data_IF_223246449276
#
_entry.id   IF_223246449276
#
_cell.length_a   1.000
_cell.length_b   1.000
_cell.length_c   1.000
_cell.angle_alpha   90.00
_cell.angle_beta   90.00
_cell.angle_gamma   90.00
#
_symmetry.space_group_name_H-M   'P 1'
#
loop_
_entity.id
_entity.type
_entity.pdbx_description
1 polymer ?
#
# COMPACT_ATOMS: atom_id res chain seq x y z
N UNK A 1 -8.97 -26.44 -3.88
CA UNK A 1 -7.82 -27.39 -2.65
C UNK A 1 -7.89 -26.34 -2.03
N UNK A 2 -7.51 -26.91 -0.81
CA UNK A 2 -7.32 -26.43 1.14
C UNK A 2 -6.20 -25.77 0.63
N UNK A 3 -5.59 -24.04 0.68
CA UNK A 3 -4.37 -23.58 1.03
C UNK A 3 -4.09 -24.15 2.39
N UNK A 4 -2.95 -24.71 2.08
CA UNK A 4 -1.90 -24.79 3.81
C UNK A 4 -1.24 -23.56 4.14
N UNK A 5 -1.20 -23.29 5.48
CA UNK A 5 -0.60 -22.46 5.87
C UNK A 5 0.21 -23.19 7.37
N UNK A 6 1.47 -22.56 6.62
CA UNK A 6 2.43 -22.84 8.11
C UNK A 6 2.58 -21.48 8.61
N UNK A 7 2.58 -20.75 10.42
CA UNK A 7 2.86 -19.84 10.55
C UNK A 7 4.39 -20.45 11.63
N UNK A 8 5.36 -19.65 11.43
CA UNK A 8 6.71 -19.77 12.09
C UNK A 8 6.39 -18.39 12.97
N UNK A 9 6.95 -18.64 14.34
CA UNK A 9 6.83 -17.33 16.04
C UNK A 9 7.90 -17.82 16.54
N UNK A 10 8.87 -16.62 17.07
CA UNK A 10 9.20 -16.58 18.10
C UNK A 10 10.87 -16.29 16.99
N UNK A 11 12.15 -16.68 17.68
CA UNK A 11 13.33 -16.64 17.19
C UNK A 11 13.17 -17.50 15.24
N UNK A 12 13.05 -17.11 14.43
CA UNK A 12 12.61 -18.52 13.58
C UNK A 12 13.83 -18.38 12.09
N UNK A 13 14.40 -19.89 12.11
CA UNK A 13 15.25 -20.34 11.16
C UNK A 13 15.25 -21.03 10.00
N UNK A 14 14.97 -20.43 8.86
CA UNK A 14 14.33 -21.25 7.43
C UNK A 14 16.00 -21.96 6.48
N UNK A 15 16.07 -22.65 6.40
CA UNK A 15 16.77 -23.41 5.88
C UNK A 15 16.42 -24.67 5.15
N UNK A 16 17.50 -24.51 3.47
CA UNK A 16 17.23 -25.92 3.19
C UNK A 16 18.02 -26.98 3.29
N UNK A 17 17.55 -28.40 3.49
CA UNK A 17 18.54 -29.28 4.27
C UNK A 17 18.37 -30.42 3.28
N UNK A 18 18.81 -31.25 2.78
CA UNK A 18 18.94 -32.27 2.17
C UNK A 18 18.11 -31.79 0.77
N UNK A 19 17.52 -30.75 0.06
CA UNK A 19 16.16 -30.54 -1.02
C UNK A 19 15.65 -30.27 -0.25
N UNK A 20 15.15 -30.26 0.89
CA UNK A 20 13.68 -30.00 2.01
C UNK A 20 13.66 -28.85 2.40
N UNK A 21 12.33 -27.94 2.43
CA UNK A 21 12.38 -27.02 2.80
C UNK A 21 12.24 -27.36 4.85
N UNK A 22 13.49 -26.16 5.69
CA UNK A 22 13.10 -27.08 7.14
C UNK A 22 13.08 -25.37 8.15
N UNK A 23 12.36 -25.15 8.85
CA UNK A 23 11.75 -24.53 9.68
C UNK A 23 11.80 -24.46 10.98
N UNK A 24 12.77 -24.18 11.63
CA UNK A 24 13.24 -23.83 12.89
C UNK A 24 12.31 -22.52 13.51
N UNK A 25 11.77 -23.09 15.28
CA UNK A 25 10.80 -21.97 15.63
C UNK A 25 11.58 -22.59 17.15
N UNK A 26 12.19 -20.95 17.70
CA UNK A 26 12.65 -21.10 19.33
C UNK A 26 11.83 -19.74 19.90
N UNK A 27 11.44 -20.05 21.08
CA UNK A 27 10.28 -19.41 21.98
C UNK A 27 10.53 -19.52 23.66
N UNK A 28 11.39 -18.86 24.20
CA UNK A 28 11.73 -18.85 25.38
C UNK A 28 12.60 -20.59 25.39
N UNK A 29 13.28 -20.66 26.94
CA UNK A 29 13.73 -21.78 26.77
C UNK A 29 12.80 -23.02 27.02
N UNK A 30 11.82 -23.16 26.80
CA UNK A 30 10.96 -24.59 26.64
C UNK A 30 10.17 -24.48 25.38
N UNK A 31 10.17 -23.95 23.87
CA UNK A 31 9.96 -23.85 22.64
C UNK A 31 10.76 -24.10 21.79
N UNK A 32 11.12 -25.21 21.60
CA UNK A 32 12.00 -25.54 20.10
C UNK A 32 11.16 -26.32 19.15
N UNK A 33 10.45 -26.05 18.08
CA UNK A 33 9.99 -26.85 17.54
C UNK A 33 10.78 -26.61 15.46
N UNK A 34 10.72 -27.97 15.15
CA UNK A 34 11.15 -28.14 13.63
C UNK A 34 9.99 -28.66 13.11
N UNK A 35 10.29 -28.26 12.03
CA UNK A 35 9.67 -28.74 10.84
C UNK A 35 9.79 -28.71 9.48
N UNK A 36 9.61 -29.76 8.83
CA UNK A 36 10.00 -29.98 7.32
C UNK A 36 8.96 -30.16 6.50
N UNK A 37 9.29 -29.45 5.38
CA UNK A 37 8.40 -29.62 4.11
C UNK A 37 9.62 -30.42 3.27
N UNK A 38 8.54 -31.65 2.47
CA UNK A 38 9.24 -31.75 1.68
C UNK A 38 9.05 -31.94 0.48
N UNK A 39 10.35 -31.68 -0.25
CA UNK A 39 9.79 -31.11 -1.34
C UNK A 39 9.52 -32.35 -2.76
N UNK A 40 9.52 -33.39 -2.84
CA UNK A 40 8.44 -33.92 -3.63
C UNK A 40 7.10 -33.71 -3.49
N UNK A 41 6.57 -33.41 -2.41
CA UNK A 41 4.94 -33.10 -1.92
C UNK A 41 4.95 -31.66 -0.62
N UNK A 42 5.50 -30.84 -1.14
CA UNK A 42 5.39 -29.40 -0.33
C UNK A 42 3.70 -29.59 -0.26
N UNK A 43 3.58 -30.00 1.42
CA UNK A 43 2.44 -29.55 2.50
C UNK A 43 2.12 -28.42 2.67
N UNK A 44 2.45 -27.01 2.15
CA UNK A 44 2.53 -25.91 2.32
C UNK A 44 2.04 -24.97 1.40
N UNK A 45 1.33 -24.21 1.30
CA UNK A 45 1.30 -22.87 0.09
C UNK A 45 1.55 -21.67 0.67
N UNK A 46 1.49 -21.22 2.38
CA UNK A 46 2.17 -20.31 2.12
C UNK A 46 2.76 -20.03 3.70
N UNK A 47 4.17 -19.18 3.72
CA UNK A 47 4.66 -19.56 5.36
C UNK A 47 4.73 -18.03 5.74
N UNK A 48 4.46 -17.68 6.82
CA UNK A 48 4.12 -16.16 7.73
C UNK A 48 5.03 -16.44 8.82
N UNK A 49 5.86 -15.22 8.50
CA UNK A 49 6.92 -15.53 9.44
C UNK A 49 6.79 -14.11 10.34
N UNK A 50 6.19 -14.57 12.08
CA UNK A 50 6.10 -13.67 12.77
C UNK A 50 7.77 -13.72 13.67
N UNK A 51 8.39 -13.16 13.32
CA UNK A 51 9.82 -13.11 14.18
C UNK A 51 10.27 -11.49 14.55
N UNK A 52 10.62 -12.17 16.01
CA UNK A 52 11.78 -11.04 16.64
C UNK A 52 13.36 -10.83 16.32
N UNK A 53 13.63 -12.28 15.62
CA UNK A 53 15.40 -12.29 15.09
C UNK A 53 14.97 -13.52 14.42
N UNK A 54 16.11 -14.01 13.31
CA UNK A 54 15.74 -15.40 13.01
C UNK A 54 17.01 -15.63 11.69
N UNK A 55 17.27 -16.37 11.24
CA UNK A 55 18.22 -16.44 9.86
C UNK A 55 17.50 -17.25 8.54
N UNK A 56 17.76 -16.81 7.61
CA UNK A 56 17.05 -17.43 6.22
C UNK A 56 18.41 -17.56 5.40
N UNK A 57 18.74 -19.29 4.59
CA UNK A 57 19.39 -18.93 3.73
C UNK A 57 19.08 -18.89 2.66
N UNK A 58 19.90 -18.37 1.49
CA UNK A 58 19.24 -17.61 0.24
C UNK A 58 18.58 -19.11 -0.46
N UNK A 59 18.87 -20.04 -0.41
CA UNK A 59 18.63 -21.64 -1.48
C UNK A 59 17.27 -21.58 -0.94
N UNK A 60 16.90 -20.84 0.03
CA UNK A 60 15.22 -21.00 0.40
C UNK A 60 14.48 -19.98 -0.47
N UNK A 61 14.68 -19.33 -1.00
CA UNK A 61 13.88 -18.16 -2.01
C UNK A 61 14.06 -18.85 -3.00
N UNK A 62 14.97 -20.08 -3.87
CA UNK A 62 14.87 -21.06 -4.60
C UNK A 62 13.98 -21.88 -4.70
N UNK A 63 13.68 -22.64 -3.24
CA UNK A 63 12.56 -23.36 -3.22
C UNK A 63 11.38 -22.92 -3.19
N UNK A 64 11.23 -22.36 -2.39
CA UNK A 64 9.93 -21.16 -2.53
C UNK A 64 9.34 -21.14 -4.24
N UNK A 65 10.12 -20.15 -4.71
CA UNK A 65 9.96 -20.11 -6.42
C UNK A 65 9.74 -21.33 -6.92
N UNK A 66 10.46 -22.49 -7.01
CA UNK A 66 10.45 -23.79 -7.47
C UNK A 66 9.40 -24.39 -7.08
N UNK A 67 8.63 -23.98 -5.89
CA UNK A 67 7.21 -25.18 -5.51
C UNK A 67 6.20 -24.31 -5.40
N UNK A 68 6.11 -22.83 -5.55
CA UNK A 68 4.92 -22.15 -5.81
C UNK A 68 4.52 -21.29 -4.59
N UNK A 69 5.27 -21.78 -3.49
CA UNK A 69 5.05 -21.16 -1.89
C UNK A 69 5.54 -19.96 -1.62
N UNK A 70 4.24 -19.11 -1.16
CA UNK A 70 4.31 -17.70 -0.60
C UNK A 70 5.11 -17.52 0.59
N UNK A 71 5.73 -16.57 0.90
CA UNK A 71 7.03 -16.43 2.08
C UNK A 71 6.36 -14.87 2.37
N UNK A 72 5.75 -14.98 3.28
CA UNK A 72 5.57 -13.37 3.93
C UNK A 72 6.67 -13.47 5.62
N UNK A 73 6.70 -12.35 5.84
CA UNK A 73 7.27 -11.64 6.95
C UNK A 73 6.64 -10.49 8.10
N UNK A 74 6.17 -10.58 9.22
CA UNK A 74 5.25 -9.63 9.76
C UNK A 74 5.75 -9.40 10.84
N UNK A 75 6.11 -7.91 11.32
CA UNK A 75 6.57 -7.77 12.19
C UNK A 75 5.95 -8.01 13.57
N UNK A 76 5.59 -7.78 15.04
CA UNK A 76 5.29 -7.25 16.15
C UNK A 76 4.36 -6.63 15.75
N UNK A 77 4.07 -5.33 14.96
CA UNK A 77 3.17 -4.69 15.32
C UNK A 77 2.35 -5.27 13.69
N UNK A 78 1.80 -6.46 13.36
CA UNK A 78 1.50 -6.83 12.26
C UNK A 78 1.63 -6.05 10.85
N UNK A 79 2.72 -5.62 10.61
CA UNK A 79 2.94 -4.86 9.80
C UNK A 79 3.55 -5.39 8.74
N UNK A 80 3.61 -5.61 7.69
CA UNK A 80 4.19 -7.00 6.33
C UNK A 80 6.00 -5.98 6.16
N UNK A 81 6.89 -6.97 6.84
CA UNK A 81 8.32 -6.02 6.24
C UNK A 81 8.53 -6.86 5.38
N UNK A 82 8.76 -8.20 4.81
CA UNK A 82 9.11 -8.16 3.34
C UNK A 82 8.08 -10.03 2.97
N UNK A 83 7.93 -9.48 1.13
CA UNK A 83 7.19 -10.75 1.28
C UNK A 83 7.84 -10.99 -0.58
N UNK A 84 7.61 -12.97 -0.19
CA UNK A 84 8.19 -13.32 -1.68
C UNK A 84 6.82 -14.06 -2.50
N UNK A 85 6.43 -13.54 -3.17
CA UNK A 85 5.63 -13.89 -3.65
C UNK A 85 5.94 -14.34 -6.00
N UNK A 86 5.93 -15.98 -6.09
CA UNK A 86 6.33 -16.65 -6.94
C UNK A 86 6.19 -15.40 -8.05
N UNK A 87 6.82 -15.03 -9.66
CA UNK A 87 7.28 -14.27 -10.03
C UNK A 87 6.16 -14.52 -11.31
N UNK A 88 5.58 -16.11 -11.72
CA UNK A 88 4.70 -16.29 -12.24
C UNK A 88 3.34 -16.16 -12.37
N UNK A 89 3.11 -15.27 -11.35
CA UNK A 89 1.55 -14.51 -11.09
C UNK A 89 1.38 -13.93 -11.46
N UNK A 90 1.58 -12.46 -11.84
CA UNK A 90 1.32 -11.11 -12.13
C UNK A 90 0.89 -11.36 -13.80
N UNK A 91 -0.11 -10.87 -14.54
CA UNK A 91 -0.60 -11.30 -16.09
C UNK A 91 -0.49 -9.32 -16.36
N UNK A 92 0.50 -9.03 -17.14
CA UNK A 92 0.85 -8.15 -18.21
C UNK A 92 -0.48 -7.60 -18.81
N UNK A 93 -1.34 -8.31 -18.75
CA UNK A 93 -2.53 -7.74 -19.77
C UNK A 93 -3.52 -7.31 -18.51
N UNK A 94 -3.95 -8.22 -17.85
CA UNK A 94 -4.80 -7.53 -16.36
C UNK A 94 -4.20 -6.05 -15.65
N UNK A 95 -2.77 -6.69 -15.52
CA UNK A 95 -2.26 -5.09 -14.84
C UNK A 95 -2.45 -4.01 -16.47
N UNK A 96 -2.32 -4.05 -17.66
CA UNK A 96 -2.05 -3.08 -18.38
C UNK A 96 -3.93 -2.29 -18.42
N UNK A 97 -4.83 -3.21 -18.12
CA UNK A 97 -6.14 -3.28 -18.23
C UNK A 97 -6.81 -2.63 -16.84
N UNK A 98 -6.03 -2.87 -16.13
CA UNK A 98 -6.14 -2.38 -14.57
C UNK A 98 -5.71 -0.79 -14.59
N UNK A 99 -4.36 -0.35 -15.04
CA UNK A 99 -3.69 0.84 -15.45
C UNK A 99 -4.45 1.80 -16.00
N UNK A 100 -5.77 1.61 -16.93
CA UNK A 100 -6.29 2.27 -18.19
C UNK A 100 -7.93 2.17 -17.34
N UNK A 101 -8.33 1.69 -16.85
CA UNK A 101 -9.57 1.82 -16.21
C UNK A 101 -9.86 3.03 -15.83
N UNK A 102 -10.97 3.73 -16.65
CA UNK A 102 -11.60 5.45 -16.23
C UNK A 102 -12.16 4.74 -14.74
N UNK A 103 -13.04 6.56 -14.59
CA UNK A 103 -13.03 6.34 -13.19
C UNK A 103 -14.04 5.92 -12.81
N UNK A 104 -15.24 6.01 -13.78
CA UNK A 104 -16.46 5.05 -13.82
C UNK A 104 -16.43 3.50 -13.50
N UNK A 105 -15.52 2.94 -14.36
CA UNK A 105 -15.45 1.85 -14.78
C UNK A 105 -14.76 1.10 -12.86
N UNK A 106 -14.26 2.06 -12.19
CA UNK A 106 -13.93 1.93 -10.56
C UNK A 106 -14.38 2.00 -9.88
N UNK A 107 -15.46 2.98 -10.07
CA UNK A 107 -16.69 3.45 -9.22
C UNK A 107 -17.55 1.92 -9.19
N UNK A 108 -17.69 1.37 -10.51
CA UNK A 108 -19.04 0.32 -10.48
C UNK A 108 -18.74 -1.22 -9.82
N UNK A 109 -16.89 -1.04 -10.05
CA UNK A 109 -16.65 -2.22 -9.48
C UNK A 109 -15.95 -1.87 -8.06
N UNK A 110 -15.85 -1.05 -7.21
CA UNK A 110 -15.67 -0.55 -6.13
C UNK A 110 -17.08 -0.43 -5.36
N UNK A 111 -18.25 0.33 -5.56
CA UNK A 111 -19.35 0.57 -4.92
C UNK A 111 -19.88 -0.92 -3.85
N UNK A 112 -20.20 -1.66 -5.09
CA UNK A 112 -20.50 -2.96 -4.48
C UNK A 112 -19.63 -3.63 -3.07
N UNK A 113 -17.95 -3.02 -3.05
CA UNK A 113 -17.45 -3.63 -1.95
C UNK A 113 -17.81 -2.88 -0.93
N UNK A 114 -17.60 -1.46 -1.10
CA UNK A 114 -18.20 -0.79 0.12
C UNK A 114 -19.61 -1.00 0.56
N UNK A 115 -20.68 -1.38 -0.22
CA UNK A 115 -22.00 -1.42 0.18
C UNK A 115 -21.98 -2.87 1.18
N UNK A 116 -21.58 -3.64 0.53
CA UNK A 116 -20.88 -5.32 1.28
C UNK A 116 -20.68 -4.96 2.21
N UNK A 117 -19.69 -4.00 2.67
CA UNK A 117 -18.98 -3.37 4.03
C UNK A 117 -19.42 -2.81 4.69
N UNK A 118 -20.35 -2.14 4.98
CA UNK A 118 -21.41 -1.35 5.17
C UNK A 118 -22.77 -2.15 6.16
N UNK A 119 -22.88 -3.02 4.78
CA UNK A 119 -24.44 -3.66 5.10
C UNK A 119 -23.54 -4.77 6.06
N UNK A 120 -22.31 -5.25 6.09
CA UNK A 120 -21.51 -6.16 6.99
C UNK A 120 -21.39 -5.62 8.52
N UNK A 121 -21.26 -3.97 8.32
CA UNK A 121 -20.91 -3.65 9.85
C UNK A 121 -22.27 -3.41 10.42
N UNK A 122 -23.15 -2.97 9.84
CA UNK A 122 -24.70 -3.13 10.66
C UNK A 122 -24.96 -4.39 10.99
N UNK A 123 -24.74 -5.20 10.31
CA UNK A 123 -24.93 -6.69 10.90
C UNK A 123 -24.64 -6.89 12.08
N UNK A 124 -23.04 -6.44 12.33
CA UNK A 124 -22.71 -6.70 13.23
C UNK A 124 -23.35 -5.88 14.63
N UNK A 125 -23.77 -4.74 14.67
CA UNK A 125 -24.11 -4.03 15.13
C UNK A 125 -25.44 -4.62 15.76
N UNK A 126 -26.36 -4.78 14.67
CA UNK A 126 -27.74 -5.45 14.75
C UNK A 126 -27.22 -6.98 15.88
N UNK A 127 -26.58 -7.68 15.77
CA UNK A 127 -26.25 -8.72 15.88
C UNK A 127 -25.92 -8.19 17.99
N UNK A 128 -25.37 -7.39 18.11
CA UNK A 128 -24.23 -6.73 19.46
C UNK A 128 -25.56 -6.40 20.09
N UNK A 129 -27.09 -5.60 19.54
CA UNK A 129 -27.91 -5.41 19.85
C UNK A 129 -28.99 -6.15 20.27
N UNK A 130 -29.45 -7.03 19.51
CA UNK A 130 -29.58 -8.90 19.37
C UNK A 130 -29.16 -9.24 21.16
N UNK A 131 -27.73 -8.88 21.12
CA UNK A 131 -27.09 -9.90 22.45
C UNK A 131 -27.43 -8.48 23.66
N UNK A 132 -27.89 -7.73 23.49
CA UNK A 132 -27.89 -6.80 24.98
C UNK A 132 -26.36 -6.28 25.12
N UNK A 133 -25.68 -6.01 23.91
CA UNK A 133 -24.63 -5.22 24.32
C UNK A 133 -24.74 -3.92 23.87
N UNK A 134 -25.02 -4.09 23.07
CA UNK A 134 -25.61 -1.66 22.59
C UNK A 134 -27.31 -1.93 22.64
N UNK A 135 -27.87 -0.66 23.27
CA UNK A 135 -29.25 -0.33 23.40
C UNK A 135 -29.24 -1.02 22.22
N UNK A 136 -29.68 -0.26 20.87
CA UNK A 136 -29.86 -0.31 19.64
C UNK A 136 -28.76 -0.35 18.73
N UNK A 137 -29.74 -0.87 17.65
CA UNK A 137 -28.51 -1.12 16.38
C UNK A 137 -29.22 0.38 15.79
N UNK A 138 -28.40 1.56 15.49
CA UNK A 138 -28.84 2.58 14.54
C UNK A 138 -29.26 2.31 13.09
N UNK A 139 -29.97 2.95 12.50
CA UNK A 139 -30.09 3.17 11.29
C UNK A 139 -29.40 3.40 9.91
N UNK A 140 -28.92 2.55 9.11
CA UNK A 140 -27.82 3.04 8.27
C UNK A 140 -27.87 4.40 8.01
N UNK A 141 -26.87 5.13 7.61
CA UNK A 141 -26.97 6.69 6.96
C UNK A 141 -27.70 6.50 5.47
N UNK A 142 -28.58 7.08 5.59
CA UNK A 142 -29.08 7.28 4.21
C UNK A 142 -28.31 8.65 3.30
N UNK A 143 -27.38 7.70 2.73
CA UNK A 143 -26.65 8.61 1.23
C UNK A 143 -26.90 8.49 0.35
N UNK A 144 -26.96 9.79 -0.57
CA UNK A 144 -27.22 9.72 -1.97
C UNK A 144 -26.46 9.11 -2.63
N UNK A 145 -26.56 8.11 -3.79
CA UNK A 145 -25.71 7.36 -4.57
C UNK A 145 -24.77 7.84 -5.24
N UNK A 146 -23.46 7.45 -4.43
CA UNK A 146 -22.16 8.31 -5.23
C UNK A 146 -22.03 8.15 -6.30
N UNK A 147 -21.45 9.43 -7.01
CA UNK A 147 -21.21 9.77 -8.13
C UNK A 147 -20.00 9.81 -8.81
N UNK A 148 -18.84 9.59 -8.26
CA UNK A 148 -17.29 9.94 -7.71
C UNK A 148 -16.53 8.81 -6.81
N UNK A 149 -15.73 8.60 -7.01
CA UNK A 149 -14.71 7.61 -6.22
C UNK A 149 -14.35 8.92 -4.66
N UNK A 150 -14.36 10.07 -4.92
CA UNK A 150 -14.29 10.99 -3.54
C UNK A 150 -15.72 10.72 -2.71
N UNK A 151 -16.78 10.32 -3.47
CA UNK A 151 -18.32 10.77 -3.12
C UNK A 151 -18.40 9.31 -2.29
N UNK A 152 -17.84 8.31 -3.06
CA UNK A 152 -18.13 6.77 -2.41
C UNK A 152 -16.62 6.34 -1.18
N UNK A 153 -15.58 7.24 -1.35
CA UNK A 153 -14.79 7.53 0.09
C UNK A 153 -15.45 8.11 1.22
N UNK A 154 -15.79 9.36 0.94
CA UNK A 154 -16.96 9.89 2.05
C UNK A 154 -18.01 9.06 2.23
N UNK A 155 -18.81 8.34 1.70
CA UNK A 155 -20.60 7.79 2.53
C UNK A 155 -19.28 6.64 3.55
N UNK A 156 -18.43 6.06 2.92
CA UNK A 156 -17.47 4.80 4.01
C UNK A 156 -16.71 5.41 4.73
N UNK A 157 -16.18 6.76 4.68
CA UNK A 157 -15.98 7.28 6.29
C UNK A 157 -16.90 7.53 7.19
N UNK A 158 -18.14 8.53 6.66
CA UNK A 158 -19.28 8.86 7.55
C UNK A 158 -19.77 7.48 8.32
N UNK A 159 -19.68 6.17 7.42
CA UNK A 159 -20.16 4.99 8.02
C UNK A 159 -19.63 4.27 9.04
N UNK A 160 -18.15 4.15 8.69
CA UNK A 160 -16.82 3.99 9.63
C UNK A 160 -16.84 4.84 10.87
N UNK A 161 -17.66 6.08 10.82
CA UNK A 161 -17.47 6.76 11.99
C UNK A 161 -18.68 6.85 13.06
N UNK A 162 -20.05 6.24 12.26
CA UNK A 162 -20.94 5.91 13.41
C UNK A 162 -20.94 4.59 13.65
N UNK A 163 -20.14 3.41 12.97
CA UNK A 163 -20.03 2.02 13.58
C UNK A 163 -18.62 1.87 14.58
N UNK A 164 -17.97 2.90 14.19
CA UNK A 164 -16.53 3.08 15.69
C UNK A 164 -17.32 3.49 16.50
N UNK A 165 -18.25 4.70 16.38
CA UNK A 165 -18.66 5.71 17.71
C UNK A 165 -19.66 4.25 18.49
N UNK A 166 -20.72 3.72 18.03
CA UNK A 166 -21.75 2.84 18.22
C UNK A 166 -20.89 2.03 19.58
N UNK A 167 -19.26 1.08 18.99
CA UNK A 167 -19.08 0.20 19.42
C UNK A 167 -17.70 1.05 20.06
N UNK A 168 -17.02 1.99 20.58
CA UNK A 168 -15.66 2.52 21.25
C UNK A 168 -16.35 2.32 22.82
N UNK A 169 -17.85 2.54 23.29
CA UNK A 169 -18.03 2.24 24.45
C UNK A 169 -18.37 0.82 25.57
N UNK A 170 -18.07 0.00 24.41
CA UNK A 170 -18.21 -1.62 24.98
C UNK A 170 -17.09 -2.05 25.81
N UNK A 171 -17.79 -2.34 26.93
CA UNK A 171 -16.64 -2.53 27.94
C UNK A 171 -15.87 -4.24 27.18
N UNK A 172 -14.46 -4.77 27.56
CA UNK A 172 -14.28 -5.81 27.63
C UNK A 172 -13.70 -6.42 28.63
N UNK A 173 -14.12 -7.47 28.37
CA UNK A 173 -13.59 -8.55 30.36
C UNK A 173 -12.81 -9.30 29.76
N UNK A 174 -12.05 -9.38 30.89
CA UNK A 174 -10.86 -10.22 31.10
C UNK A 174 -11.04 -10.86 32.85
N UNK A 175 -10.26 -12.63 32.38
CA UNK A 175 -10.86 -13.38 33.08
C UNK A 175 -10.20 -12.99 34.71
N UNK A 176 -8.94 -12.07 34.38
CA UNK A 176 -8.71 -11.07 35.73
C UNK A 176 -8.24 -9.85 35.83
N UNK A 177 -9.44 -8.78 36.08
CA UNK A 177 -9.34 -7.71 36.12
C UNK A 177 -8.43 -7.01 36.26
N UNK A 178 -7.95 -7.01 37.84
CA UNK A 178 -7.13 -6.14 38.61
C UNK A 178 -5.52 -6.34 37.85
N UNK A 179 -5.75 -7.59 37.06
CA UNK A 179 -4.22 -7.52 36.70
C UNK A 179 -4.15 -6.36 35.06
N UNK A 180 -4.98 -5.84 35.00
CA UNK A 180 -5.40 -4.81 33.46
C UNK A 180 -4.30 -3.76 34.14
N UNK A 181 -3.37 -3.39 32.82
CA UNK A 181 -2.53 -2.84 33.07
C UNK A 181 -2.56 -1.04 32.79
N UNK A 182 -3.84 -1.22 32.28
CA UNK A 182 -4.25 0.53 31.58
C UNK A 182 -5.70 0.21 31.52
N UNK A 183 -6.63 1.92 31.75
CA UNK A 183 -7.31 1.87 31.52
C UNK A 183 -8.20 1.30 30.32
N UNK A 184 -7.31 2.29 29.15
CA UNK A 184 -7.79 1.64 27.53
C UNK A 184 -7.97 0.38 26.91
N UNK A 185 -7.26 -1.10 28.16
CA UNK A 185 -7.93 -1.78 27.91
C UNK A 185 -9.14 -2.21 28.11
N UNK A 186 -9.75 -1.42 29.21
CA UNK A 186 -11.24 -2.02 29.88
C UNK A 186 -12.53 -1.68 28.39
N UNK A 187 -11.96 -1.10 27.47
CA UNK A 187 -13.59 -0.79 26.48
C UNK A 187 -12.27 -1.03 25.38
N UNK A 188 -13.74 -1.04 24.09
CA UNK A 188 -12.98 -1.03 22.59
C UNK A 188 -12.32 0.09 22.30
N UNK A 189 -12.53 1.35 22.80
CA UNK A 189 -12.42 2.60 22.78
C UNK A 189 -12.21 2.75 21.05
N UNK A 190 -11.56 4.11 20.54
CA UNK A 190 -11.89 4.89 19.04
C UNK A 190 -11.29 4.09 18.37
N UNK A 191 -11.02 3.93 17.19
CA UNK A 191 -10.28 3.50 16.42
C UNK A 191 -9.02 3.76 16.11
N UNK A 192 -9.33 5.05 16.13
CA UNK A 192 -7.75 5.78 16.24
C UNK A 192 -6.78 5.60 17.56
N UNK A 193 -5.91 5.31 17.55
CA UNK A 193 -4.65 5.25 18.53
C UNK A 193 -3.93 6.71 18.71
N UNK A 194 -4.19 7.16 20.13
CA UNK A 194 -3.75 8.64 21.00
C UNK A 194 -2.35 8.97 20.37
N UNK A 195 -1.26 7.97 19.79
CA UNK A 195 0.05 8.01 19.21
C UNK A 195 -0.08 8.54 18.15
N UNK A 196 -0.82 7.95 16.95
CA UNK A 196 -0.63 8.25 15.79
C UNK A 196 -1.67 8.55 15.23
N UNK A 197 -2.72 9.16 16.12
CA UNK A 197 -4.28 9.85 15.51
C UNK A 197 -4.60 8.56 14.23
N UNK A 198 -3.96 7.62 14.13
CA UNK A 198 -4.42 6.87 12.85
C UNK A 198 -4.58 5.50 13.37
N UNK A 199 -5.13 4.47 12.80
CA UNK A 199 -6.05 3.29 12.98
C UNK A 199 -4.87 2.11 13.75
N UNK A 200 -3.64 2.80 13.14
CA UNK A 200 -1.89 1.80 13.82
C UNK A 200 -1.38 2.11 15.10
N UNK A 201 -0.73 1.32 15.22
CA UNK A 201 -0.29 0.90 16.74
C UNK A 201 -1.21 1.12 17.98
N UNK A 202 -1.44 -0.01 18.19
CA UNK A 202 -2.94 -0.11 18.96
C UNK A 202 -2.09 -0.17 20.65
N UNK A 203 -2.65 1.04 21.11
CA UNK A 203 -2.88 0.60 22.69
C UNK A 203 -3.64 0.19 23.27
N UNK A 204 -5.08 -0.62 22.58
CA UNK A 204 -5.53 -1.55 23.51
C UNK A 204 -5.37 -2.91 23.06
N UNK A 205 -5.91 -3.68 23.72
CA UNK A 205 -5.91 -5.05 23.28
C UNK A 205 -6.89 -5.51 22.31
N UNK A 206 -8.06 -5.13 21.74
CA UNK A 206 -8.50 -5.29 21.15
C UNK A 206 -8.44 -4.62 20.26
N UNK A 207 -7.73 -3.80 19.88
CA UNK A 207 -7.36 -2.96 18.86
C UNK A 207 -5.84 -3.65 17.81
N UNK A 208 -5.37 -4.50 19.15
CA UNK A 208 -4.05 -4.99 18.85
C UNK A 208 -4.69 -6.45 17.89
N UNK A 209 -5.48 -7.02 18.48
CA UNK A 209 -5.96 -7.92 18.09
C UNK A 209 -6.60 -7.99 16.45
N UNK A 210 -7.31 -6.54 16.59
CA UNK A 210 -8.05 -6.49 15.30
C UNK A 210 -7.19 -6.02 13.84
N UNK A 211 -6.25 -5.27 14.35
CA UNK A 211 -4.97 -5.00 13.75
C UNK A 211 -4.23 -5.99 13.41
N UNK A 212 -3.82 -7.01 14.26
CA UNK A 212 -3.21 -8.62 13.74
C UNK A 212 -3.94 -9.16 12.99
N UNK A 213 -5.41 -9.52 13.32
CA UNK A 213 -6.27 -10.06 12.23
C UNK A 213 -6.59 -9.62 10.69
N UNK A 214 -6.71 -8.30 10.91
CA UNK A 214 -6.70 -7.28 9.26
C UNK A 214 -5.08 -7.92 8.49
N UNK A 215 -4.72 -8.35 9.63
CA UNK A 215 -2.56 -8.46 8.66
C UNK A 215 -3.05 -9.66 8.20
N UNK A 216 -3.12 -10.66 8.62
CA UNK A 216 -3.69 -12.12 8.18
C UNK A 216 -4.98 -12.04 6.83
N UNK A 217 -5.57 -11.14 6.92
CA UNK A 217 -6.62 -10.97 5.97
C UNK A 217 -6.06 -10.56 5.03
N UNK A 218 -5.29 -9.60 4.77
CA UNK A 218 -5.06 -8.58 4.08
C UNK A 218 -3.12 -9.55 2.86
N UNK A 219 -2.91 -10.58 4.10
CA UNK A 219 -1.98 -11.40 3.32
C UNK A 219 -3.03 -12.51 2.67
N UNK A 220 -3.82 -12.85 2.88
CA UNK A 220 -4.46 -13.86 2.25
C UNK A 220 -5.43 -13.11 0.91
N UNK A 221 -6.00 -11.88 0.69
CA UNK A 221 -6.30 -11.15 -0.20
C UNK A 221 -5.44 -10.73 -1.15
N UNK A 222 -4.05 -10.48 -0.64
CA UNK A 222 -3.41 -10.34 -1.86
C UNK A 222 -2.98 -11.99 -2.73
N UNK A 223 -2.46 -12.99 -1.88
CA UNK A 223 -2.55 -14.44 -2.41
C UNK A 223 -3.83 -14.22 -3.42
N UNK A 224 -5.02 -14.38 -2.95
CA UNK A 224 -5.78 -14.21 -3.86
C UNK A 224 -5.85 -13.73 -5.34
N UNK A 225 -5.48 -12.01 -4.99
CA UNK A 225 -5.57 -11.36 -6.16
C UNK A 225 -4.28 -11.76 -6.97
N UNK A 226 -2.92 -12.17 -6.81
CA UNK A 226 -2.33 -12.42 -7.47
C UNK A 226 -1.96 -14.09 -7.87
N UNK A 227 -3.41 -14.96 -7.20
CA UNK A 227 -3.14 -16.33 -7.66
C UNK A 227 -4.59 -16.30 -9.46
N UNK A 228 -4.79 -15.01 -9.28
CA UNK A 228 -5.97 -14.50 -10.36
C UNK A 228 -5.26 -13.41 -11.58
N UNK A 229 -4.08 -13.17 -11.40
CA UNK A 229 -3.19 -12.43 -11.89
C UNK A 229 -3.45 -11.28 -11.79
N UNK A 230 -4.33 -11.09 -11.07
CA UNK A 230 -4.05 -9.25 -11.10
C UNK A 230 -3.23 -8.24 -10.01
N UNK A 231 -3.03 -7.77 -10.18
CA UNK A 231 -1.81 -6.97 -10.08
C UNK A 231 -2.27 -5.98 -8.32
N UNK A 232 -1.86 -6.38 -7.30
CA UNK A 232 -1.86 -6.07 -6.35
C UNK A 232 -1.87 -4.57 -5.60
N UNK A 233 -1.36 -3.75 -6.34
CA UNK A 233 -0.57 -2.50 -6.08
C UNK A 233 -1.70 -0.91 -6.74
N UNK A 234 -2.53 -1.83 -7.82
CA UNK A 234 -3.54 -1.02 -8.98
C UNK A 234 -5.01 -1.02 -8.20
N UNK A 235 -4.94 -0.62 -7.47
CA UNK A 235 -6.49 0.08 -6.56
C UNK A 235 -7.79 0.43 -7.29
N UNK A 236 -8.74 -0.10 -7.06
CA UNK A 236 -9.79 0.38 -7.56
C UNK A 236 -10.82 1.64 -6.73
N UNK A 237 -10.76 1.69 -5.53
CA UNK A 237 -11.14 2.80 -4.54
C UNK A 237 -9.94 3.15 -3.47
N UNK A 238 -8.89 2.69 -3.23
CA UNK A 238 -8.10 3.37 -2.42
C UNK A 238 -6.82 4.32 -3.18
N UNK A 239 -5.78 5.08 -2.95
CA UNK A 239 -4.88 5.81 -3.03
C UNK A 239 -3.94 5.10 -4.13
N UNK A 240 -3.63 5.51 -5.14
CA UNK A 240 -2.11 4.71 -5.34
C UNK A 240 -1.48 4.99 -3.97
N UNK A 241 -0.25 4.20 -3.64
CA UNK A 241 0.89 4.36 -3.06
C UNK A 241 2.32 3.55 -3.78
N UNK A 242 3.06 4.13 -3.43
CA UNK A 242 4.85 3.50 -3.80
C UNK A 242 4.62 2.59 -3.26
N UNK A 243 4.54 1.97 -2.22
CA UNK A 243 4.89 0.80 -0.96
C UNK A 243 3.67 0.46 -0.48
N UNK A 244 2.49 0.31 -1.05
CA UNK A 244 1.15 -0.30 -0.42
C UNK A 244 0.36 -0.95 -1.76
N UNK A 245 0.01 -2.14 -1.59
CA UNK A 245 -0.52 -2.71 -2.53
C UNK A 245 -2.04 -2.50 -2.16
N UNK A 246 -2.48 -1.18 -2.45
CA UNK A 246 -3.87 -0.46 -2.52
C UNK A 246 -4.74 -1.78 -2.91
N UNK A 247 -4.92 -2.41 -3.86
CA UNK A 247 -6.09 -3.16 -4.12
C UNK A 247 -6.42 -4.08 -3.17
N UNK A 248 -5.47 -4.43 -2.64
CA UNK A 248 -5.77 -5.61 -1.18
C UNK A 248 -6.79 -5.10 -0.03
N UNK A 249 -6.40 -3.63 0.14
CA UNK A 249 -7.01 -3.14 0.54
C UNK A 249 -8.38 -2.41 0.59
N UNK A 250 -8.75 -2.51 -0.75
CA UNK A 250 -10.04 -2.77 -1.77
C UNK A 250 -11.19 -3.70 -1.03
N UNK A 251 -10.13 -5.13 -1.51
CA UNK A 251 -10.84 -6.63 -1.39
C UNK A 251 -11.17 -6.88 -0.10
N UNK A 252 -10.21 -6.57 1.17
CA UNK A 252 -10.65 -6.88 2.44
C UNK A 252 -11.52 -6.05 2.73
N UNK A 253 -12.29 -5.06 2.40
CA UNK A 253 -13.28 -4.49 2.79
C UNK A 253 -14.54 -4.89 2.68
N UNK A 254 -15.25 -5.90 2.40
CA UNK A 254 -16.40 -6.66 2.34
C UNK A 254 -16.17 -7.72 3.62
N UNK A 255 -14.91 -8.11 3.52
CA UNK A 255 -14.54 -9.20 4.87
C UNK A 255 -14.41 -8.84 5.97
N UNK A 256 -13.85 -7.21 6.16
CA UNK A 256 -13.40 -7.25 7.34
C UNK A 256 -14.79 -7.16 8.34
N UNK A 257 -15.76 -7.06 8.52
CA UNK A 257 -17.09 -7.04 9.53
C UNK A 257 -17.47 -8.22 10.27
N UNK A 258 -16.77 -9.64 9.01
CA UNK A 258 -16.61 -10.98 9.67
C UNK A 258 -15.36 -11.35 10.77
N UNK A 259 -14.65 -10.66 10.45
CA UNK A 259 -13.25 -10.78 11.24
C UNK A 259 -13.73 -9.40 12.74
N UNK A 260 -14.41 -8.25 12.49
CA UNK A 260 -14.85 -7.72 13.81
C UNK A 260 -16.11 -8.62 14.68
N UNK A 261 -16.91 -9.22 13.91
CA UNK A 261 -17.46 -10.20 14.79
C UNK A 261 -17.00 -10.81 15.46
N UNK A 262 -15.52 -11.77 14.98
CA UNK A 262 -15.26 -12.71 15.80
C UNK A 262 -14.72 -12.02 16.35
N UNK A 263 -13.68 -11.23 16.46
CA UNK A 263 -13.20 -10.45 17.81
C UNK A 263 -13.97 -9.89 18.88
N UNK A 264 -15.11 -9.43 18.38
CA UNK A 264 -16.19 -9.11 19.31
C UNK A 264 -16.48 -10.00 20.35
N UNK A 265 -17.09 -10.96 19.19
CA UNK A 265 -17.27 -12.32 20.20
C UNK A 265 -15.90 -12.76 21.04
N UNK A 266 -15.07 -13.07 20.23
CA UNK A 266 -13.99 -13.46 21.25
C UNK A 266 -13.94 -12.30 22.69
N UNK A 267 -13.93 -11.16 22.97
CA UNK A 267 -13.79 -10.40 23.82
C UNK A 267 -15.28 -9.96 24.72
N UNK A 268 -16.32 -10.21 24.35
CA UNK A 268 -17.74 -10.29 25.16
C UNK A 268 -18.18 -12.00 25.15
N UNK A 269 -17.99 -12.94 25.00
CA UNK A 269 -18.88 -13.68 25.57
C UNK A 269 -17.90 -14.98 26.16
N UNK A 270 -18.20 -14.58 27.55
CA UNK A 270 -17.44 -15.97 28.53
C UNK A 270 -18.66 -17.27 28.24
N UNK A 271 -18.24 -18.12 27.63
CA UNK A 271 -18.52 -19.29 27.43
C UNK A 271 -18.42 -19.92 26.07
N UNK A 272 -17.84 -19.88 24.86
CA UNK A 272 -17.30 -20.59 23.76
C UNK A 272 -15.72 -20.88 24.22
N UNK A 273 -15.43 -22.53 23.94
CA UNK A 273 -14.22 -23.41 24.46
C UNK A 273 -13.15 -22.41 23.52
N UNK A 274 -12.55 -21.92 24.10
CA UNK A 274 -10.70 -21.78 23.66
C UNK A 274 -10.27 -20.60 23.22
N UNK A 275 -10.70 -19.13 23.89
CA UNK A 275 -10.14 -17.82 23.47
C UNK A 275 -10.67 -16.80 23.51
N UNK A 276 -10.74 -16.92 25.20
CA UNK A 276 -10.63 -15.67 25.95
C UNK A 276 -9.60 -14.79 26.07
N UNK A 277 -10.00 -13.21 25.58
CA UNK A 277 -8.54 -12.78 25.96
C UNK A 277 -8.25 -12.47 27.11
N UNK A 278 -7.14 -13.14 27.62
CA UNK A 278 -6.16 -13.10 29.02
C UNK A 278 -5.17 -11.76 28.83
N UNK A 279 -4.83 -11.05 30.10
CA UNK A 279 -4.03 -10.01 29.93
C UNK A 279 -2.40 -10.50 29.30
N UNK A 280 -2.32 -11.73 29.78
CA UNK A 280 -0.98 -12.81 29.68
C UNK A 280 -0.70 -13.25 28.20
N UNK A 281 -2.16 -12.77 27.31
CA UNK A 281 -2.16 -13.25 26.09
C UNK A 281 -1.50 -12.04 24.80
N UNK A 282 -1.28 -10.52 25.70
CA UNK A 282 -0.82 -9.47 24.96
C UNK A 282 0.48 -9.10 25.76
N UNK A 283 1.33 -8.13 25.18
CA UNK A 283 2.72 -7.83 25.66
C UNK A 283 2.34 -6.27 25.82
N UNK A 284 2.62 -5.37 26.71
CA UNK A 284 2.19 -4.26 26.83
C UNK A 284 4.19 -3.88 26.47
N UNK A 285 4.43 -3.13 25.56
CA UNK A 285 5.64 -2.29 25.29
C UNK A 285 6.05 -1.20 26.08
N UNK A 286 7.26 -1.04 26.12
CA UNK A 286 8.11 0.53 26.82
C UNK A 286 7.33 1.78 26.00
N UNK A 287 7.36 1.56 25.18
CA UNK A 287 6.40 2.77 23.92
C UNK A 287 4.93 2.98 24.26
N UNK A 288 4.44 2.02 25.12
CA UNK A 288 3.13 2.13 25.45
C UNK A 288 2.26 1.02 24.17
N UNK A 289 2.79 0.43 23.14
CA UNK A 289 1.72 -0.02 22.03
C UNK A 289 1.57 -1.21 23.08
N UNK A 290 0.62 -1.68 22.68
CA UNK A 290 -0.17 -2.95 23.02
C UNK A 290 0.02 -4.18 21.77
N UNK A 291 0.85 -5.56 21.65
CA UNK A 291 0.89 -6.56 20.76
C UNK A 291 0.82 -8.21 21.41
N UNK A 292 0.14 -8.73 20.06
CA UNK A 292 0.00 -10.18 21.24
C UNK A 292 1.08 -10.75 21.21
N UNK A 293 0.87 -11.89 22.27
CA UNK A 293 2.02 -12.55 22.66
C UNK A 293 1.80 -14.05 21.08
N UNK A 294 3.04 -14.35 20.90
CA UNK A 294 3.11 -15.63 19.69
C UNK A 294 1.85 -16.70 20.15
N UNK A 295 1.31 -16.90 21.01
CA UNK A 295 0.35 -17.95 21.35
C UNK A 295 -1.29 -17.61 20.53
N UNK A 296 -1.59 -16.85 21.36
CA UNK A 296 -2.89 -16.04 21.30
C UNK A 296 -2.75 -15.21 19.78
N UNK A 297 -1.71 -14.80 18.66
CA UNK A 297 -1.48 -14.14 17.17
C UNK A 297 -1.77 -15.50 16.25
N UNK A 298 -1.06 -16.79 17.01
CA UNK A 298 -1.22 -18.32 16.39
C UNK A 298 -2.92 -18.77 16.13
N UNK A 299 -3.27 -18.70 17.48
CA UNK A 299 -4.91 -18.87 17.83
C UNK A 299 -5.77 -17.78 16.49
N UNK A 300 -5.43 -17.24 16.41
CA UNK A 300 -6.22 -15.44 15.12
C UNK A 300 -5.64 -15.78 14.04
N UNK A 301 -4.35 -16.54 13.90
CA UNK A 301 -4.16 -16.93 12.73
C UNK A 301 -5.37 -17.73 12.25
N UNK A 302 -5.12 -18.80 12.96
CA UNK A 302 -5.77 -20.14 12.36
C UNK A 302 -7.56 -19.90 12.27
N UNK A 303 -7.94 -19.01 12.94
CA UNK A 303 -9.26 -18.27 13.11
C UNK A 303 -9.81 -17.61 12.09
N UNK A 304 -8.84 -16.53 11.10
CA UNK A 304 -8.60 -16.20 10.40
C UNK A 304 -8.51 -16.89 8.64
N UNK A 305 -7.43 -17.51 8.73
CA UNK A 305 -6.91 -18.65 7.43
C UNK A 305 -7.58 -19.52 7.26
N UNK A 306 -8.70 -19.05 7.46
CA UNK A 306 -9.93 -20.34 6.99
C UNK A 306 -10.27 -20.52 5.39
N UNK A 307 -10.70 -21.52 5.07
CA UNK A 307 -11.34 -21.82 3.88
C UNK A 307 -12.53 -20.98 3.36
N UNK A 308 -13.52 -20.68 4.46
CA UNK A 308 -14.69 -19.90 4.41
C UNK A 308 -13.82 -18.37 3.83
N UNK A 309 -13.17 -17.73 4.28
CA UNK A 309 -12.69 -16.56 4.28
C UNK A 309 -11.87 -16.54 3.06
N UNK A 310 -11.12 -17.29 2.61
CA UNK A 310 -10.32 -17.82 1.54
C UNK A 310 -11.58 -17.40 0.39
N UNK A 311 -12.50 -18.76 0.65
CA UNK A 311 -13.68 -18.37 -0.41
C UNK A 311 -14.27 -17.15 -0.33
N UNK A 312 -14.73 -16.67 0.13
CA UNK A 312 -15.22 -14.91 -0.27
C UNK A 312 -13.89 -13.94 -0.59
N UNK A 313 -13.16 -13.97 -0.54
CA UNK A 313 -12.09 -13.24 -1.58
C UNK A 313 -12.57 -14.30 -2.68
N UNK A 314 -12.33 -15.08 -3.01
CA UNK A 314 -12.26 -16.07 -4.35
C UNK A 314 -13.71 -15.27 -5.35
N UNK A 315 -15.06 -15.40 -4.33
CA UNK A 315 -15.98 -14.67 -5.05
C UNK A 315 -15.93 -13.44 -5.37
N UNK A 316 -14.94 -12.54 -4.63
CA UNK A 316 -15.01 -10.71 -4.54
C UNK A 316 -13.65 -10.44 -6.38
N UNK A 317 -12.73 -11.62 -6.53
CA UNK A 317 -11.31 -11.47 -6.84
C UNK A 317 -12.26 -12.26 -8.44
N UNK A 318 -12.90 -13.53 -8.38
CA UNK A 318 -13.07 -14.30 -9.65
C UNK A 318 -13.88 -12.93 -10.65
N UNK A 319 -15.01 -12.56 -10.60
CA UNK A 319 -15.64 -11.11 -11.23
C UNK A 319 -15.04 -10.34 -11.31
N UNK A 320 -13.98 -9.81 -11.05
CA UNK A 320 -13.04 -8.90 -10.94
C UNK A 320 -11.78 -9.21 -11.78
N UNK A 321 -11.40 -10.07 -11.73
CA UNK A 321 -10.40 -11.46 -13.09
C UNK A 321 -11.03 -11.38 -13.97
N UNK A 322 -12.29 -11.57 -14.40
CA UNK A 322 -13.56 -11.87 -15.21
C UNK A 322 -13.23 -9.91 -16.18
N UNK A 323 -13.92 -9.63 -15.51
CA UNK A 323 -13.98 -7.84 -16.48
C UNK A 323 -12.19 -7.42 -16.66
N UNK A 324 -11.74 -7.84 -15.99
CA UNK A 324 -9.96 -7.35 -16.49
C UNK A 324 -9.44 -8.59 -17.60
N UNK A 325 -9.84 -10.09 -17.70
CA UNK A 325 -9.76 -10.75 -18.81
C UNK A 325 -10.31 -10.22 -20.13
N UNK A 326 -11.61 -9.27 -19.71
CA UNK A 326 -12.42 -9.48 -20.68
C UNK A 326 -12.01 -8.32 -21.97
N UNK A 327 -12.04 -8.42 -23.16
CA UNK A 327 -11.76 -7.29 -23.64
C UNK A 327 -12.71 -5.97 -23.70
N UNK A 328 -12.18 -5.40 -22.53
CA UNK A 328 -13.09 -4.05 -23.04
C UNK A 328 -12.72 -3.64 -24.02
N UNK A 329 -13.92 -2.94 -24.78
CA UNK A 329 -13.65 -2.15 -25.74
C UNK A 329 -12.34 -1.12 -25.66
N UNK A 330 -11.49 -1.25 -26.61
CA UNK A 330 -10.44 -0.41 -26.16
C UNK A 330 -10.87 0.90 -26.44
N UNK A 331 -11.43 2.41 -25.21
CA UNK A 331 -11.72 3.29 -25.85
C UNK A 331 -11.08 3.72 -26.79
N UNK A 332 -11.99 3.95 -27.96
CA UNK A 332 -11.62 3.75 -29.16
C UNK A 332 -10.48 5.08 -29.15
N UNK A 333 -9.19 4.34 -29.52
CA UNK A 333 -8.23 4.76 -29.71
C UNK A 333 -8.43 5.43 -31.37
N UNK A 334 -8.66 7.23 -31.33
CA UNK A 334 -8.74 7.43 -32.77
C UNK A 334 -7.75 7.11 -33.63
N UNK A 335 -7.99 5.85 -34.44
CA UNK A 335 -7.59 5.15 -34.99
C UNK A 335 -7.13 6.06 -36.24
N UNK A 336 -7.72 7.55 -36.51
CA UNK A 336 -7.18 8.23 -36.72
C UNK A 336 -6.81 9.27 -35.84
N UNK A 337 -5.82 9.45 -35.03
CA UNK A 337 -4.70 10.63 -34.90
C UNK A 337 -4.83 11.25 -36.16
N UNK A 338 -5.52 11.96 -36.69
CA UNK A 338 -5.17 12.91 -38.20
C UNK A 338 -4.09 13.78 -37.43
N UNK A 339 -3.09 13.32 -37.39
CA UNK A 339 -1.74 13.89 -37.35
C UNK A 339 -1.93 15.06 -38.45
N UNK A 340 -2.56 16.31 -38.46
CA UNK A 340 -2.38 17.81 -39.44
C UNK A 340 -0.66 17.26 -39.85
N UNK A 341 -0.09 16.69 -40.32
CA UNK A 341 1.24 16.60 -41.01
C UNK A 341 1.06 19.02 -41.25
N UNK A 342 2.68 19.00 -40.35
CA UNK A 342 2.93 20.51 -41.18
C UNK A 342 3.75 19.90 -42.18
N UNK A 343 3.24 19.67 -43.25
CA UNK A 343 4.16 19.49 -44.37
C UNK A 343 4.90 18.91 -45.12
N UNK A 344 5.07 17.95 -45.75
CA UNK A 344 5.68 17.48 -46.44
C UNK A 344 6.70 16.06 -45.92
N UNK A 345 6.75 15.13 -45.80
CA UNK A 345 7.31 14.15 -45.58
C UNK A 345 6.51 12.39 -45.14
N UNK A 346 6.72 11.62 -46.12
CA UNK A 346 6.05 10.33 -45.70
C UNK A 346 7.03 9.83 -45.24
N UNK A 347 6.02 9.40 -43.92
CA UNK A 347 7.28 7.63 -42.71
C UNK A 347 6.43 6.67 -43.33
N UNK A 348 7.33 5.52 -44.22
CA UNK A 348 6.95 4.70 -44.64
C UNK A 348 7.36 3.86 -43.22
N UNK A 349 6.68 2.80 -43.35
CA UNK A 349 6.50 2.11 -41.86
C UNK A 349 7.90 1.16 -42.00
N UNK A 350 8.63 1.15 -41.06
CA UNK A 350 10.21 0.44 -40.70
C UNK A 350 9.84 -0.92 -41.05
N UNK A 351 10.35 -1.71 -42.09
CA UNK A 351 10.39 -3.09 -42.34
C UNK A 351 10.84 -3.78 -40.93
N UNK A 352 9.94 -4.74 -40.32
CA UNK A 352 10.77 -5.95 -39.71
C UNK A 352 11.37 -6.36 -40.57
N UNK A 353 13.41 -6.16 -40.01
CA UNK A 353 14.13 -6.69 -40.69
C UNK A 353 14.86 -8.00 -40.23
N UNK A 354 14.59 -9.17 -40.70
CA UNK A 354 14.85 -10.02 -40.34
C UNK A 354 16.35 -9.92 -39.70
N UNK A 355 16.98 -10.89 -39.29
CA UNK A 355 18.56 -11.25 -39.04
C UNK A 355 19.04 -11.63 -40.12
N UNK A 356 19.91 -10.67 -40.97
CA UNK A 356 20.42 -10.79 -41.39
C UNK A 356 21.90 -10.05 -41.57
N UNK A 357 23.06 -10.27 -41.68
CA UNK A 357 24.67 -9.74 -41.67
C UNK A 357 24.60 -8.45 -42.40
N UNK A 358 26.00 -7.62 -41.71
CA UNK A 358 27.01 -7.25 -42.37
C UNK A 358 26.86 -5.95 -42.71
N UNK A 359 27.95 -5.00 -42.52
CA UNK A 359 28.67 -4.21 -42.87
C UNK A 359 28.17 -2.76 -42.82
N UNK A 360 28.66 -1.86 -41.73
CA UNK A 360 29.75 -0.71 -41.63
C UNK A 360 29.99 0.71 -41.65
N UNK A 361 30.60 1.14 -41.19
CA UNK A 361 30.46 2.90 -41.57
C UNK A 361 29.45 3.59 -40.87
N UNK A 362 29.52 4.04 -39.86
CA UNK A 362 29.45 5.33 -38.79
C UNK A 362 29.81 5.50 -37.25
N UNK A 363 31.15 5.24 -37.12
CA UNK A 363 31.63 5.18 -35.56
C UNK A 363 31.42 6.29 -34.92
N UNK A 364 30.85 6.53 -33.92
CA UNK A 364 31.21 7.43 -32.61
C UNK A 364 30.95 6.78 -31.91
N UNK A 365 31.49 6.20 -30.93
CA UNK A 365 31.31 5.31 -29.70
C UNK A 365 31.15 6.23 -28.53
N UNK A 366 29.94 5.94 -27.50
CA UNK A 366 29.68 6.04 -26.43
C UNK A 366 30.54 6.00 -25.89
N UNK A 367 31.45 6.56 -24.92
CA UNK A 367 33.07 6.13 -23.74
C UNK A 367 34.04 7.41 -23.89
N UNK A 368 33.89 8.67 -24.70
CA UNK A 368 34.83 9.56 -24.51
C UNK A 368 34.50 10.44 -23.36
N UNK A 369 34.98 10.55 -22.18
CA UNK A 369 35.01 11.53 -21.80
C UNK A 369 34.61 12.81 -21.95
N UNK A 370 33.58 13.56 -21.10
CA UNK A 370 33.98 15.50 -21.89
C UNK A 370 33.30 15.57 -20.72
N UNK A 371 33.83 16.76 -20.66
CA UNK A 371 33.63 18.06 -19.11
C UNK A 371 31.98 18.43 -19.12
N UNK A 372 31.76 18.76 -18.35
CA UNK A 372 30.10 19.11 -17.99
C UNK A 372 29.80 20.35 -19.17
N UNK A 373 28.56 20.68 -19.28
CA UNK A 373 28.23 21.76 -20.17
C UNK A 373 28.07 22.94 -19.25
N UNK A 374 28.38 22.51 -17.56
CA UNK A 374 27.18 23.79 -16.96
C UNK A 374 29.00 25.13 -16.43
N UNK A 375 27.98 26.48 -16.55
CA UNK A 375 28.43 27.21 -16.80
C UNK A 375 29.81 27.58 -15.38
N UNK A 376 29.05 26.54 -14.12
CA UNK A 376 29.80 26.69 -12.75
C UNK A 376 30.21 25.37 -12.80
N UNK A 377 30.40 24.61 -13.65
CA UNK A 377 31.39 23.53 -13.42
C UNK A 377 31.91 22.54 -14.83
N UNK A 378 32.62 21.96 -14.26
CA UNK A 378 33.87 21.66 -14.54
C UNK A 378 34.72 20.38 -14.58
N UNK A 379 33.69 19.66 -14.18
CA UNK A 379 33.59 18.20 -13.87
C UNK A 379 33.51 17.62 -15.26
N UNK A 380 34.70 16.38 -15.46
CA UNK A 380 34.32 15.46 -16.33
C UNK A 380 33.66 14.07 -16.30
N UNK A 381 33.33 13.88 -17.34
CA UNK A 381 31.91 12.37 -17.02
C UNK A 381 31.88 11.93 -18.00
N UNK A 382 31.75 10.01 -18.39
CA UNK A 382 31.29 9.45 -19.70
C UNK A 382 29.59 9.47 -19.95
N UNK A 383 29.75 10.17 -21.05
CA UNK A 383 28.36 9.91 -21.20
C UNK A 383 27.65 8.75 -21.90
N UNK A 384 26.06 8.83 -20.84
CA UNK A 384 25.44 7.52 -21.40
C UNK A 384 24.74 7.50 -22.52
N UNK A 385 24.37 8.28 -23.36
CA UNK A 385 24.31 8.52 -24.87
C UNK A 385 24.95 10.13 -25.55
N UNK A 386 25.47 10.02 -26.89
CA UNK A 386 25.83 10.75 -27.25
C UNK A 386 25.63 12.39 -27.29
N UNK A 387 24.20 12.40 -26.96
CA UNK A 387 23.88 13.66 -26.69
C UNK A 387 23.78 14.04 -25.52
N UNK A 388 24.32 13.29 -24.61
CA UNK A 388 24.43 13.83 -23.09
C UNK A 388 25.77 14.90 -22.49
N UNK A 389 25.04 16.65 -22.07
CA UNK A 389 26.19 17.22 -22.47
C UNK A 389 26.58 17.68 -20.88
N UNK A 390 25.96 17.04 -19.58
CA UNK A 390 25.63 17.39 -18.34
C UNK A 390 26.04 16.13 -17.84
N UNK A 391 26.78 16.37 -16.66
CA UNK A 391 27.61 15.42 -15.52
C UNK A 391 26.25 14.77 -14.17
N UNK A 392 25.20 15.19 -14.23
CA UNK A 392 24.51 15.30 -13.61
C UNK A 392 22.81 15.75 -14.33
N UNK A 393 22.03 15.06 -13.98
CA UNK A 393 20.65 16.08 -13.90
C UNK A 393 20.80 17.47 -13.22
N UNK A 394 21.21 17.89 -11.96
CA UNK A 394 21.17 18.65 -11.37
C UNK A 394 21.97 20.06 -11.81
N UNK A 395 22.91 19.67 -12.88
CA UNK A 395 23.61 20.48 -13.58
C UNK A 395 22.65 21.14 -14.69
N UNK A 396 22.14 19.95 -15.79
CA UNK A 396 21.35 20.40 -16.44
C UNK A 396 20.03 21.02 -16.28
N UNK A 397 19.55 20.65 -14.90
CA UNK A 397 18.41 21.28 -14.34
C UNK A 397 18.84 22.95 -13.83
N UNK A 398 19.78 23.20 -13.55
CA UNK A 398 20.53 24.20 -13.34
C UNK A 398 20.95 25.46 -14.01
N UNK A 399 21.33 25.14 -15.69
CA UNK A 399 21.83 25.62 -16.51
C UNK A 399 20.64 25.78 -17.63
N UNK A 400 19.39 25.09 -17.53
CA UNK A 400 17.95 25.16 -17.82
C UNK A 400 17.44 26.26 -17.18
N UNK A 401 17.52 26.57 -15.55
CA UNK A 401 16.70 27.54 -15.12
C UNK A 401 17.58 28.82 -15.42
N UNK A 402 19.31 29.12 -15.24
CA UNK A 402 19.71 30.11 -15.95
C UNK A 402 19.27 30.84 -17.23
N UNK A 403 19.24 29.75 -18.13
CA UNK A 403 18.44 29.99 -20.14
C UNK A 403 16.99 30.80 -19.74
N UNK A 404 16.08 30.05 -18.66
CA UNK A 404 14.92 30.56 -18.70
C UNK A 404 14.89 32.46 -18.07
N UNK A 405 16.07 32.44 -16.96
CA UNK A 405 15.83 33.44 -16.08
C UNK A 405 16.17 34.65 -17.18
N UNK A 406 17.39 34.48 -18.21
CA UNK A 406 17.53 35.29 -19.44
C UNK A 406 16.90 35.48 -20.19
N UNK A 407 15.94 34.57 -20.29
CA UNK A 407 15.11 34.93 -21.46
C UNK A 407 13.75 35.59 -20.62
N UNK A 408 13.11 35.18 -19.76
CA UNK A 408 12.09 36.36 -19.29
C UNK A 408 12.62 37.51 -18.96
N UNK A 409 14.47 38.12 -18.60
CA UNK A 409 14.93 39.34 -18.18
C UNK A 409 14.58 39.79 -19.40
N UNK A 410 15.53 39.30 -20.77
CA UNK A 410 14.89 39.76 -22.20
C UNK A 410 13.58 39.92 -22.59
N UNK A 411 12.54 39.60 -21.96
CA UNK A 411 10.97 39.31 -21.97
C UNK A 411 10.41 40.34 -21.28
N UNK A 412 10.96 41.05 -20.49
CA UNK A 412 10.35 42.21 -19.54
C UNK A 412 9.34 41.36 -18.40
N UNK A 413 9.39 39.95 -18.06
CA UNK A 413 8.81 39.06 -17.70
C UNK A 413 9.61 38.90 -15.90
N UNK A 414 8.96 38.91 -14.99
CA UNK A 414 9.27 38.41 -13.61
C UNK A 414 10.13 37.11 -13.83
N UNK A 415 11.09 37.57 -13.53
CA UNK A 415 12.72 36.58 -13.54
C UNK A 415 12.42 35.20 -12.67
N UNK A 416 11.18 35.14 -11.55
CA UNK A 416 10.91 33.82 -10.81
C UNK A 416 9.76 33.53 -11.22
N UNK A 417 8.35 34.03 -11.62
CA UNK A 417 7.46 33.03 -12.05
C UNK A 417 7.28 33.16 -13.57
N UNK A 418 8.00 33.72 -14.06
CA UNK A 418 7.64 34.36 -15.75
C UNK A 418 6.06 34.66 -16.07
N UNK A 419 4.87 35.49 -15.10
CA UNK A 419 4.53 36.40 -14.95
C UNK A 419 4.78 37.83 -15.42
N UNK A 420 3.71 38.84 -15.92
CA UNK A 420 3.70 40.26 -16.08
C UNK A 420 3.87 40.74 -15.29
N UNK A 421 4.98 41.94 -15.17
CA UNK A 421 5.60 42.61 -14.16
C UNK A 421 4.51 44.00 -14.27
N UNK A 422 4.33 44.48 -12.81
CA UNK A 422 2.99 44.79 -12.42
C UNK A 422 3.40 46.28 -11.59
N UNK A 423 4.00 47.01 -11.85
CA UNK A 423 4.47 48.04 -11.32
C UNK A 423 4.29 49.05 -11.73
N UNK A 424 3.64 50.32 -10.94
CA UNK A 424 2.91 51.59 -11.77
C UNK A 424 4.49 52.47 -12.59
N UNK A 425 4.29 53.51 -13.59
CA UNK A 425 4.47 54.16 -14.73
C UNK A 425 4.94 55.42 -13.69
N UNK A 426 6.16 55.38 -12.59
CA UNK A 426 6.80 56.38 -12.20
C UNK A 426 7.81 56.17 -11.53
N UNK A 427 8.98 56.88 -12.14
CA UNK A 427 10.57 56.71 -11.89
C UNK A 427 10.57 57.53 -10.49
N UNK A 428 10.93 56.55 -9.57
CA UNK A 428 12.37 56.71 -8.63
C UNK A 428 13.55 57.36 -9.37
N UNK A 429 13.91 58.38 -9.38
CA UNK A 429 15.49 58.48 -10.33
C UNK A 429 16.75 58.12 -10.16
N UNK A 430 16.84 56.94 -8.81
CA UNK A 430 17.79 56.31 -8.30
C UNK A 430 17.74 54.87 -7.54
N UNK A 431 17.01 54.29 -8.20
CA UNK A 431 16.99 52.70 -7.37
C UNK A 431 16.68 51.76 -8.94
N UNK A 432 17.60 50.56 -9.23
CA UNK A 432 17.46 49.61 -10.15
C UNK A 432 16.08 49.17 -10.24
N UNK A 433 15.94 48.99 -11.24
CA UNK A 433 14.12 48.37 -11.73
C UNK A 433 14.65 47.17 -11.16
N UNK A 434 13.10 46.95 -10.66
CA UNK A 434 12.74 45.36 -9.81
C UNK A 434 12.78 44.42 -10.88
N UNK A 435 13.53 43.55 -10.51
CA UNK A 435 13.38 41.96 -11.09
C UNK A 435 12.64 41.27 -11.10
N UNK A 436 11.79 41.34 -9.81
CA UNK A 436 10.17 40.48 -9.55
C UNK A 436 9.39 40.74 -9.46
N UNK A 437 8.07 40.73 -9.85
CA UNK A 437 6.46 40.79 -10.05
C UNK A 437 6.44 41.19 -8.56
N UNK A 438 5.29 42.09 -8.29
CA UNK A 438 4.87 42.69 -6.75
C UNK A 438 4.50 40.68 -5.55
N UNK A 439 4.22 40.07 -6.61
CA UNK A 439 3.70 39.11 -5.76
C UNK A 439 4.95 38.30 -5.16
N UNK A 440 5.94 37.72 -6.45
CA UNK A 440 7.17 37.42 -6.08
C UNK A 440 8.01 37.86 -5.14
N UNK A 441 7.98 39.71 -4.73
CA UNK A 441 8.48 40.75 -3.96
C UNK A 441 8.09 40.13 -2.65
N UNK A 442 6.61 40.30 -2.69
CA UNK A 442 6.02 40.02 -1.14
C UNK A 442 6.37 38.34 -0.69
N UNK A 443 6.60 37.12 -1.68
CA UNK A 443 6.76 35.71 -1.19
C UNK A 443 8.28 35.75 -0.62
N UNK A 444 9.31 36.65 -1.48
CA UNK A 444 10.65 36.33 -0.79
C UNK A 444 10.70 37.77 0.47
N UNK A 445 9.85 38.42 0.45
CA UNK A 445 9.80 39.55 1.71
C UNK A 445 9.19 38.69 3.10
N UNK A 446 8.05 37.97 2.83
CA UNK A 446 7.36 36.98 3.58
C UNK A 446 8.79 35.81 4.30
N UNK A 447 9.18 35.05 3.41
CA UNK A 447 10.19 33.97 3.82
C UNK A 447 11.36 34.40 4.37
N UNK A 448 11.76 36.07 3.93
CA UNK A 448 13.26 36.58 4.40
C UNK A 448 12.34 36.84 6.10
N UNK A 449 11.15 37.40 6.32
CA UNK A 449 10.60 37.74 7.77
C UNK A 449 10.61 36.30 8.58
N UNK A 450 10.35 35.16 8.15
CA UNK A 450 9.70 33.91 8.68
C UNK A 450 11.67 33.30 9.37
N UNK A 451 12.59 33.61 8.14
CA UNK A 451 14.15 33.11 8.70
C UNK A 451 14.81 33.82 9.76
N UNK A 452 14.09 35.41 9.86
CA UNK A 452 14.70 35.93 10.64
C UNK A 452 13.65 35.67 12.27
N UNK A 453 12.66 35.36 12.57
CA UNK A 453 12.19 35.32 13.73
C UNK A 453 11.80 33.75 14.10
N UNK A 454 12.83 32.91 13.29
CA UNK A 454 12.98 31.44 13.78
C UNK A 454 14.36 31.80 13.93
N UNK A 455 15.85 32.11 14.14
CA UNK A 455 16.91 32.53 14.56
C UNK A 455 17.24 32.87 16.00
#
# INVERSE_FOLDING_TARGET
MTMRIYRAVGMVGLSVERGNLVVTERFGSKFNRRTVFEASRPDVDHIIVSCWGGSLSFDVFEWLNRHGVAFTVIDEHAEIQAEVIPAGHVSAHTKARQARMGEWERLALARPMIEAKIAGEWRVLQWLAQAGIIEECPAVPVEAEPDSLDALRLVEARAAAVYWGCVAGIPIRFDRPSRVPSRDWQTVGPRSSPKTGTPRRAVSPFHATLNYAYTILAGLARRVIVEYRIDPDIPLLHAYHATRPSLVYDVVEPVRPIIDRAVFSAFMKPGEPGLYARVESFIYKSDGTCVLNPDFARQWHDRVATKEVRGRFERIVEPLAEVLKSPAAPPAVPTTVRIKRPDGLEFLPVPIREYEQKDAKNESKPGTARICAASDCDREFIPNNPKQMYCSYRCRDREKQRRYRKEREKAGRCIQCGGPMDYPTTMHHNKTSPKYCSKCQEYFRTKYRRHRAGG
#
